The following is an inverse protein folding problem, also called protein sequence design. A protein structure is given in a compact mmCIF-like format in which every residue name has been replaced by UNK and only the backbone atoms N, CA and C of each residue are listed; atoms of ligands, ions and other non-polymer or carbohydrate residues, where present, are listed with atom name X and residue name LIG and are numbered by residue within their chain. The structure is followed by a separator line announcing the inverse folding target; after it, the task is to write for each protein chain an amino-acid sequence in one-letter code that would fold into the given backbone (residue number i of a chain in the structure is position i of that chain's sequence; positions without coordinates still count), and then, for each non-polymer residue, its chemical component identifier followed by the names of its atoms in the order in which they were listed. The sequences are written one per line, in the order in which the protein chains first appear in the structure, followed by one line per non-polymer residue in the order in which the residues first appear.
data_IF_969188061736
#
_entry.id   IF_969188061736
#
_cell.length_a   1.000
_cell.length_b   1.000
_cell.length_c   1.000
_cell.angle_alpha   90.00
_cell.angle_beta   90.00
_cell.angle_gamma   90.00
#
_symmetry.space_group_name_H-M   'P 1'
#
loop_
_entity.id
_entity.type
_entity.pdbx_description
1 polymer ?
#
# COMPACT_ATOMS: atom_id res chain seq x y z
N UNK A 1 15.16 14.03 4.41
CA UNK A 1 15.61 12.59 3.88
C UNK A 1 16.81 12.74 2.87
N UNK A 2 18.09 12.31 3.18
CA UNK A 2 18.88 12.94 2.53
C UNK A 2 19.40 12.08 0.99
N UNK A 3 18.48 11.23 1.17
CA UNK A 3 18.15 10.31 -0.59
C UNK A 3 18.06 11.18 -1.60
N UNK A 4 18.22 10.72 -2.93
CA UNK A 4 17.53 11.58 -3.87
C UNK A 4 16.07 12.25 -4.17
N UNK A 5 15.67 12.69 -4.82
CA UNK A 5 14.25 13.27 -4.57
C UNK A 5 13.62 11.91 -5.41
N UNK A 6 12.66 11.54 -5.26
CA UNK A 6 11.53 10.23 -5.69
C UNK A 6 10.56 10.53 -5.80
N UNK A 7 9.20 9.46 -6.33
CA UNK A 7 8.56 9.56 -6.26
C UNK A 7 7.77 8.43 -6.03
N UNK A 8 6.43 7.57 -5.63
CA UNK A 8 6.36 6.25 -5.94
C UNK A 8 7.17 5.63 -4.76
N UNK A 9 7.73 5.86 -4.22
CA UNK A 9 8.55 5.38 -2.84
C UNK A 9 7.33 4.93 -1.83
N UNK A 10 7.72 3.85 -1.15
CA UNK A 10 7.48 3.21 -0.09
C UNK A 10 7.74 3.21 1.27
N UNK A 11 6.60 3.89 2.42
CA UNK A 11 7.35 4.34 3.56
C UNK A 11 6.04 3.17 4.76
N UNK A 12 6.67 2.20 5.61
CA UNK A 12 5.97 1.77 6.87
C UNK A 12 6.64 2.24 8.18
N UNK A 13 6.23 2.18 9.22
CA UNK A 13 6.48 2.30 10.85
C UNK A 13 6.63 0.80 11.68
N UNK A 14 7.60 0.86 12.26
CA UNK A 14 7.61 -0.34 12.84
C UNK A 14 8.68 -0.02 14.03
N UNK A 15 8.01 -0.33 15.40
CA UNK A 15 9.42 0.05 16.47
C UNK A 15 9.40 1.15 17.06
N UNK A 16 8.10 2.61 16.63
CA UNK A 16 8.55 3.77 16.76
C UNK A 16 9.38 4.53 15.60
N UNK A 17 10.06 3.80 14.60
CA UNK A 17 10.99 4.03 13.52
C UNK A 17 10.16 4.05 11.95
N UNK A 18 10.35 5.15 11.35
CA UNK A 18 9.59 5.05 10.06
C UNK A 18 10.90 4.52 8.70
N UNK A 19 10.41 3.90 8.11
CA UNK A 19 11.19 3.24 6.85
C UNK A 19 10.83 3.74 5.58
N UNK A 20 11.78 4.18 5.22
CA UNK A 20 11.34 4.35 3.62
C UNK A 20 12.10 3.80 2.29
N UNK A 21 12.19 3.35 1.54
CA UNK A 21 12.77 3.16 -0.26
C UNK A 21 11.97 2.91 -1.49
N UNK A 22 12.80 2.48 -1.97
CA UNK A 22 12.62 2.43 -3.34
C UNK A 22 11.90 3.63 -3.77
N UNK A 23 11.41 3.66 -4.95
CA UNK A 23 10.80 4.75 -5.40
C UNK A 23 11.37 4.73 -7.73
N UNK A 24 11.13 6.07 -7.35
CA UNK A 24 11.86 6.84 -8.99
C UNK A 24 11.88 7.84 -9.11
N UNK A 25 12.63 8.59 -9.87
CA UNK A 25 13.01 9.91 -10.20
C UNK A 25 12.90 10.30 -11.64
N UNK A 26 12.17 10.01 -12.70
CA UNK A 26 11.86 9.92 -13.63
C UNK A 26 13.14 9.45 -14.75
N UNK A 27 13.77 8.67 -14.05
CA UNK A 27 14.79 8.44 -14.87
C UNK A 27 15.50 6.89 -14.11
N UNK A 28 15.60 7.20 -13.17
CA UNK A 28 16.29 5.41 -12.27
C UNK A 28 15.02 5.32 -11.36
N UNK A 29 15.33 3.99 -11.00
CA UNK A 29 14.27 3.00 -10.14
C UNK A 29 15.42 2.93 -8.94
N UNK A 30 14.94 3.10 -7.57
CA UNK A 30 15.94 2.91 -6.68
C UNK A 30 15.56 1.85 -5.95
N UNK A 31 16.58 0.96 -5.29
CA UNK A 31 15.59 0.37 -3.71
C UNK A 31 17.08 0.72 -2.37
N UNK A 32 17.40 1.88 -2.19
CA UNK A 32 18.16 2.11 -1.34
C UNK A 32 17.09 1.81 -0.41
N UNK A 33 17.03 1.79 0.91
CA UNK A 33 16.71 1.70 1.95
C UNK A 33 16.58 2.21 3.18
N UNK A 34 16.53 3.01 3.89
CA UNK A 34 16.52 4.13 4.85
C UNK A 34 15.39 4.28 6.04
N UNK A 35 16.41 4.13 7.03
CA UNK A 35 15.66 4.11 8.57
C UNK A 35 15.62 5.61 9.03
N UNK A 36 14.21 5.83 9.63
CA UNK A 36 14.25 7.65 10.04
C UNK A 36 13.49 7.17 11.88
N UNK A 37 14.76 8.08 12.50
CA UNK A 37 14.37 7.88 14.14
C UNK A 37 13.90 9.16 14.46
N UNK A 38 12.88 9.61 15.05
CA UNK A 38 12.18 10.46 15.34
C UNK A 38 12.51 11.18 16.82
N UNK A 39 13.07 10.52 17.89
CA UNK A 39 13.86 10.92 19.22
C UNK A 39 15.11 11.68 18.44
N UNK A 40 16.17 11.06 17.68
CA UNK A 40 16.97 11.82 17.23
C UNK A 40 16.98 13.06 16.09
N UNK A 41 15.80 12.79 14.88
CA UNK A 41 15.56 13.69 14.14
C UNK A 41 16.68 12.94 12.97
N UNK A 42 17.09 11.82 12.98
CA UNK A 42 17.77 11.49 11.83
C UNK A 42 17.40 9.99 10.99
N UNK A 43 18.11 10.32 9.88
CA UNK A 43 18.09 9.61 8.67
C UNK A 43 19.27 8.65 8.99
N UNK A 44 19.26 7.76 9.06
CA UNK A 44 20.23 6.35 8.69
C UNK A 44 20.34 5.14 7.91
N UNK A 45 21.24 5.65 6.44
CA UNK A 45 21.12 4.07 5.61
C UNK A 45 20.61 2.61 6.07
N UNK A 46 20.46 1.89 5.44
CA UNK A 46 20.36 0.63 5.94
C UNK A 46 20.77 -0.16 4.99
N UNK A 47 20.55 -1.54 5.28
CA UNK A 47 20.77 -2.87 4.14
C UNK A 47 19.52 -2.26 2.92
N UNK A 48 20.25 -2.30 1.38
CA UNK A 48 19.55 -2.02 0.34
C UNK A 48 18.55 -3.26 0.19
N UNK A 49 16.90 -2.83 -0.04
CA UNK A 49 16.23 -3.69 -0.29
C UNK A 49 16.84 -4.86 -1.41
N UNK A 50 17.09 -5.70 -1.47
CA UNK A 50 17.32 -7.04 -2.10
C UNK A 50 17.10 -7.59 -3.06
N UNK A 51 15.60 -6.82 -3.66
CA UNK A 51 14.66 -7.04 -4.88
C UNK A 51 15.31 -6.26 -5.87
N UNK A 52 14.55 -6.36 -6.94
CA UNK A 52 15.01 -5.10 -7.63
C UNK A 52 14.59 -4.00 -7.84
N UNK A 53 15.13 -3.09 -8.26
CA UNK A 53 15.11 -1.23 -8.27
C UNK A 53 13.74 -1.51 -9.00
N UNK A 54 12.79 -0.66 -7.69
CA UNK A 54 11.17 -0.40 -8.17
C UNK A 54 9.92 0.74 -7.80
N UNK A 55 9.46 0.83 -8.31
CA UNK A 55 8.40 2.07 -8.00
C UNK A 55 7.28 1.36 -7.84
N UNK A 56 6.12 2.49 -7.11
CA UNK A 56 4.68 1.64 -6.60
C UNK A 56 4.52 0.32 -6.20
N UNK A 57 5.62 -0.01 -5.28
CA UNK A 57 5.65 -1.14 -4.58
C UNK A 57 4.22 -1.03 -3.60
N UNK A 58 4.01 -2.11 -2.76
CA UNK A 58 3.28 -2.32 -1.44
C UNK A 58 4.10 -2.33 -0.42
N UNK A 59 3.93 -1.35 0.44
CA UNK A 59 4.48 -1.97 2.04
C UNK A 59 3.31 -1.64 3.31
N UNK A 60 3.79 -2.66 3.97
CA UNK A 60 3.37 -2.33 5.72
C UNK A 60 4.37 -2.77 6.31
N UNK A 61 4.30 -2.42 7.70
CA UNK A 61 4.69 -2.47 8.92
C UNK A 61 3.86 -3.59 9.74
N UNK A 62 3.94 -5.07 10.03
CA UNK A 62 3.21 -5.94 10.84
C UNK A 62 4.38 -6.31 11.87
N UNK A 63 3.40 -6.73 13.07
CA UNK A 63 4.24 -7.17 14.57
C UNK A 63 5.80 -6.10 14.64
N UNK A 64 6.95 -6.78 14.32
CA UNK A 64 8.62 -6.01 14.46
C UNK A 64 8.92 -5.92 13.48
N UNK A 65 8.31 -6.20 12.54
CA UNK A 65 8.81 -6.27 11.03
C UNK A 65 8.03 -5.51 9.89
N UNK A 66 8.98 -5.08 9.13
CA UNK A 66 8.45 -4.39 7.83
C UNK A 66 8.49 -5.16 6.38
N UNK A 67 7.67 -4.83 5.66
CA UNK A 67 7.25 -5.89 4.55
C UNK A 67 7.50 -4.64 3.30
N UNK A 68 7.91 -4.93 2.13
CA UNK A 68 7.96 -5.01 1.02
C UNK A 68 7.61 -5.91 -0.40
N UNK A 69 6.60 -5.77 -1.60
CA UNK A 69 6.74 -6.79 -2.08
C UNK A 69 5.82 -5.66 -3.54
N UNK A 70 5.73 -6.33 -4.70
CA UNK A 70 4.96 -5.96 -6.04
C UNK A 70 5.73 -5.02 -6.16
N UNK A 71 5.04 -3.79 -7.20
CA UNK A 71 5.71 -3.01 -7.90
C UNK A 71 5.60 -3.33 -9.46
N UNK A 72 6.67 -2.01 -9.59
CA UNK A 72 7.22 -2.10 -10.98
C UNK A 72 8.20 -1.75 -11.21
N UNK A 73 9.79 -2.27 -12.15
CA UNK A 73 11.18 -1.82 -12.62
C UNK A 73 11.10 -2.19 -14.06
N UNK A 74 10.08 -2.20 -14.71
CA UNK A 74 9.94 -2.31 -15.97
C UNK A 74 8.88 -3.68 -16.11
N UNK A 75 8.79 -4.57 -15.77
CA UNK A 75 7.97 -5.46 -15.38
C UNK A 75 6.89 -5.25 -14.07
N UNK A 76 6.03 -6.09 -14.37
CA UNK A 76 4.91 -6.04 -12.92
C UNK A 76 5.44 -7.11 -11.94
N UNK A 77 5.44 -6.92 -10.68
CA UNK A 77 6.09 -7.73 -9.65
C UNK A 77 4.96 -8.42 -8.69
N UNK A 78 5.25 -9.22 -7.99
CA UNK A 78 4.73 -10.03 -6.85
C UNK A 78 5.23 -10.63 -6.17
N UNK A 79 6.56 -10.65 -6.10
CA UNK A 79 7.53 -10.61 -5.09
C UNK A 79 7.32 -10.08 -3.46
N UNK A 80 7.53 -11.02 -2.56
CA UNK A 80 7.67 -10.15 -1.18
C UNK A 80 8.63 -10.55 -0.67
N UNK A 81 9.68 -9.37 0.53
CA UNK A 81 10.50 -9.42 1.26
C UNK A 81 9.80 -9.00 2.41
N UNK A 82 10.55 -9.17 4.05
CA UNK A 82 10.07 -9.06 4.98
C UNK A 82 11.73 -8.63 5.54
N UNK A 83 11.69 -7.08 6.35
CA UNK A 83 12.90 -6.58 7.02
C UNK A 83 13.10 -7.01 8.39
N UNK A 84 13.72 -7.47 9.18
CA UNK A 84 14.10 -7.36 10.30
C UNK A 84 14.96 -6.80 11.32
N UNK A 85 14.24 -5.37 11.56
CA UNK A 85 15.18 -4.35 12.15
C UNK A 85 15.59 -4.33 13.03
N UNK A 86 15.90 -5.72 13.94
CA UNK A 86 17.10 -6.01 14.72
C UNK A 86 18.20 -6.69 14.58
N UNK A 87 18.08 -7.38 13.25
CA UNK A 87 19.12 -7.75 12.73
C UNK A 87 19.76 -7.50 11.61
N UNK A 88 19.17 -6.06 11.09
CA UNK A 88 19.32 -5.23 9.63
C UNK A 88 19.11 -6.07 8.49
N UNK A 89 18.30 -6.99 8.87
CA UNK A 89 18.25 -8.86 7.13
C UNK A 89 17.03 -8.56 6.52
N UNK A 90 16.65 -8.86 5.37
CA UNK A 90 16.67 -9.10 4.40
C UNK A 90 15.99 -10.35 4.23
N UNK A 91 15.06 -11.31 4.24
CA UNK A 91 14.71 -12.40 3.70
C UNK A 91 13.50 -12.21 2.64
N UNK A 92 13.17 -13.07 1.53
CA UNK A 92 12.22 -13.37 0.82
C UNK A 92 11.68 -14.21 1.66
N UNK A 93 10.12 -13.92 1.28
CA UNK A 93 8.96 -14.52 1.81
C UNK A 93 8.25 -15.03 0.45
N UNK A 94 7.39 -16.09 0.69
CA UNK A 94 6.23 -16.53 -0.30
C UNK A 94 5.46 -15.02 -0.58
N UNK A 95 5.07 -15.38 -2.08
CA UNK A 95 4.04 -14.64 -2.65
C UNK A 95 3.03 -14.71 -2.78
N UNK A 96 2.34 -13.74 -2.72
CA UNK A 96 0.57 -13.92 -2.74
C UNK A 96 0.04 -14.80 -4.18
N UNK A 97 -1.06 -15.79 -4.14
CA UNK A 97 -1.27 -16.56 -5.31
C UNK A 97 -1.72 -15.22 -6.58
N UNK A 98 -2.34 -14.54 -6.31
CA UNK A 98 -3.03 -13.61 -7.26
C UNK A 98 -1.91 -12.86 -7.93
N UNK A 99 -2.59 -11.83 -9.21
CA UNK A 99 -1.46 -11.46 -10.23
C UNK A 99 -0.22 -10.59 -9.60
N UNK A 100 0.74 -10.32 -10.76
CA UNK A 100 1.31 -9.02 -10.36
C UNK A 100 1.08 -7.71 -10.45
N UNK A 101 1.60 -7.19 -10.11
CA UNK A 101 1.02 -5.53 -10.26
C UNK A 101 1.54 -4.28 -9.44
N UNK A 102 1.08 -3.18 -9.63
CA UNK A 102 1.82 -1.92 -8.96
C UNK A 102 0.47 -1.05 -8.76
N UNK A 103 1.14 -0.55 -7.68
CA UNK A 103 -0.16 0.56 -6.72
C UNK A 103 -1.29 0.25 -6.30
N UNK A 104 -1.16 -1.08 -6.08
CA UNK A 104 -1.99 -1.82 -4.77
C UNK A 104 -2.08 -0.99 -3.80
N UNK A 105 -3.26 -1.23 -2.93
CA UNK A 105 -3.21 -0.73 -1.44
C UNK A 105 -3.60 -1.89 -0.36
N UNK A 106 -2.62 -1.31 0.50
CA UNK A 106 -2.65 -2.26 1.98
C UNK A 106 -3.17 -1.90 2.99
N UNK A 107 -3.25 -2.52 3.87
CA UNK A 107 -3.51 -1.61 5.56
C UNK A 107 -3.46 -3.02 6.29
N UNK A 108 -3.19 -2.66 7.80
CA UNK A 108 -3.01 -3.56 8.34
C UNK A 108 -4.05 -3.30 9.70
N UNK A 109 -4.52 -4.89 10.31
CA UNK A 109 -5.65 -4.37 11.21
C UNK A 109 -5.48 -6.21 11.98
N UNK A 110 -5.48 -6.09 13.44
CA UNK A 110 -4.72 -6.65 14.20
C UNK A 110 -3.87 -7.99 13.85
N UNK A 111 -2.98 -7.47 13.75
CA UNK A 111 -1.60 -8.16 13.14
C UNK A 111 -1.98 -8.86 12.04
N UNK A 112 -2.78 -8.60 10.90
CA UNK A 112 -2.96 -9.32 10.11
C UNK A 112 -3.05 -8.16 8.94
N UNK A 113 -2.02 -8.23 7.53
CA UNK A 113 -1.64 -7.34 6.67
C UNK A 113 -2.66 -7.92 5.56
N UNK A 114 -3.55 -6.70 4.91
CA UNK A 114 -4.27 -7.09 3.84
C UNK A 114 -3.72 -6.12 2.50
N UNK A 115 -4.08 -7.00 0.97
CA UNK A 115 -3.66 -6.21 -0.30
C UNK A 115 -4.53 -6.14 -1.12
N UNK A 116 -5.20 -5.05 -1.70
CA UNK A 116 -6.11 -5.35 -2.50
C UNK A 116 -5.97 -4.36 -3.62
N UNK A 117 -6.58 -4.11 -4.76
CA UNK A 117 -6.55 -3.51 -6.04
C UNK A 117 -4.98 -3.42 -6.67
N UNK A 118 -4.84 -2.73 -7.40
CA UNK A 118 -3.47 -2.65 -8.17
C UNK A 118 -4.03 -2.32 -9.81
N UNK A 119 -2.87 -3.10 -10.48
CA UNK A 119 -2.82 -2.27 -12.39
C UNK A 119 -1.82 -3.63 -12.38
N UNK A 120 -2.07 -4.32 -13.45
CA UNK A 120 -1.14 -5.48 -14.31
C UNK A 120 -1.51 -5.23 -15.65
N UNK A 121 -0.75 -5.16 -16.86
CA UNK A 121 -0.93 -5.33 -18.14
C UNK A 121 -1.86 -4.93 -18.60
N UNK A 122 -2.70 -3.20 -18.20
CA UNK A 122 -3.94 -2.88 -18.79
C UNK A 122 -5.07 -3.15 -18.07
N UNK A 123 -5.03 -4.36 -16.87
CA UNK A 123 -6.12 -4.58 -16.00
C UNK A 123 -5.89 -4.14 -14.68
N UNK A 124 -6.93 -3.36 -14.21
CA UNK A 124 -7.09 -3.50 -13.00
C UNK A 124 -7.39 -4.63 -12.35
N UNK A 125 -6.73 -4.92 -11.25
CA UNK A 125 -6.95 -6.07 -10.57
C UNK A 125 -7.69 -6.28 -8.86
N UNK A 126 -8.66 -7.43 -9.03
CA UNK A 126 -9.81 -7.65 -8.26
C UNK A 126 -9.55 -8.46 -7.35
N UNK A 127 -8.36 -8.81 -7.40
CA UNK A 127 -8.37 -9.96 -6.21
C UNK A 127 -7.81 -9.08 -4.68
N UNK A 128 -7.78 -10.25 -3.99
CA UNK A 128 -8.02 -9.29 -2.28
C UNK A 128 -7.32 -10.55 -1.70
N UNK A 129 -6.00 -9.91 -0.62
CA UNK A 129 -5.20 -10.87 -0.35
C UNK A 129 -5.27 -10.19 1.50
N UNK A 130 -5.11 -11.34 2.49
CA UNK A 130 -4.60 -11.40 3.76
C UNK A 130 -3.38 -12.40 3.83
N UNK A 131 -2.33 -11.46 4.82
CA UNK A 131 -1.17 -12.12 4.73
C UNK A 131 -1.28 -12.23 6.89
N UNK A 132 -1.17 -13.48 6.92
CA UNK A 132 -0.89 -14.17 8.20
C UNK A 132 0.65 -14.71 8.98
N UNK A 133 1.25 -13.70 9.24
CA UNK A 133 2.34 -13.77 9.98
C UNK A 133 2.83 -14.81 10.89
N UNK A 134 1.56 -15.38 11.36
CA UNK A 134 2.06 -16.41 12.05
C UNK A 134 1.87 -18.33 11.24
N UNK A 135 1.34 -18.00 10.47
CA UNK A 135 1.33 -19.01 9.68
C UNK A 135 2.11 -18.80 8.49
N UNK A 136 3.00 -17.98 8.25
CA UNK A 136 3.75 -17.29 7.13
C UNK A 136 3.38 -17.07 5.74
N UNK A 137 2.13 -17.22 5.58
CA UNK A 137 0.85 -17.06 4.09
C UNK A 137 -0.02 -16.37 3.94
N UNK A 138 0.31 -16.29 2.43
CA UNK A 138 -1.16 -15.43 1.84
C UNK A 138 -2.51 -16.17 1.85
N UNK A 139 -3.50 -15.61 2.14
CA UNK A 139 -5.19 -16.51 1.84
C UNK A 139 -5.93 -15.98 0.80
N UNK A 140 -6.28 -15.82 0.07
CA UNK A 140 -7.08 -15.17 -0.88
C UNK A 140 -8.47 -15.21 -0.06
N UNK A 141 -8.83 -14.14 0.03
CA UNK A 141 -10.61 -13.35 0.13
C UNK A 141 -11.30 -13.36 -0.86
N UNK A 142 -12.37 -12.55 -0.68
CA UNK A 142 -13.61 -13.14 -1.81
C UNK A 142 -13.07 -11.81 -2.80
N UNK A 143 -12.89 -11.86 -4.02
CA UNK A 143 -12.91 -10.99 -5.25
C UNK A 143 -13.61 -9.72 -4.88
N UNK A 144 -13.03 -8.57 -4.80
CA UNK A 144 -13.38 -7.34 -5.61
C UNK A 144 -14.45 -7.54 -6.65
N UNK A 145 -16.05 -7.20 -6.72
CA UNK A 145 -17.03 -7.60 -7.85
C UNK A 145 -17.16 -8.54 -8.14
N UNK A 146 -17.77 -8.64 -9.33
CA UNK A 146 -18.33 -9.51 -9.75
C UNK A 146 -17.39 -10.58 -10.61
N UNK A 147 -16.87 -11.29 -10.01
CA UNK A 147 -15.96 -12.16 -11.22
C UNK A 147 -16.10 -14.07 -10.66
N UNK A 148 -17.11 -14.24 -9.71
CA UNK A 148 -17.53 -15.59 -9.64
C UNK A 148 -18.98 -15.07 -8.32
N UNK A 149 -19.00 -16.80 -8.17
CA UNK A 149 -20.31 -16.32 -7.65
C UNK A 149 -20.03 -16.25 -5.70
N UNK A 150 -18.42 -16.06 -5.55
CA UNK A 150 -18.16 -16.25 -4.11
C UNK A 150 -17.05 -14.93 -4.38
N UNK A 151 -17.48 -13.58 -5.24
CA UNK A 151 -17.07 -12.39 -5.21
C UNK A 151 -18.13 -11.73 -4.82
N UNK A 152 -17.78 -10.56 -4.32
CA UNK A 152 -18.78 -9.42 -4.39
C UNK A 152 -19.32 -9.02 -5.35
N UNK A 153 -20.48 -8.25 -5.03
CA UNK A 153 -21.30 -7.96 -6.46
C UNK A 153 -20.88 -6.75 -7.50
N UNK A 154 -21.17 -6.70 -8.41
CA UNK A 154 -21.28 -5.19 -9.09
C UNK A 154 -21.18 -4.07 -8.41
N UNK A 155 -21.58 -3.68 -7.57
CA UNK A 155 -22.05 -2.32 -6.51
C UNK A 155 -20.56 -2.26 -6.06
N UNK A 156 -19.46 -3.33 -5.67
CA UNK A 156 -18.46 -2.97 -5.35
C UNK A 156 -17.71 -2.53 -6.47
N UNK A 157 -17.90 -2.12 -7.70
CA UNK A 157 -16.27 -2.04 -9.09
C UNK A 157 -16.45 -0.80 -8.39
N UNK A 158 -16.66 0.16 -7.80
CA UNK A 158 -15.37 1.63 -7.26
C UNK A 158 -14.91 1.35 -5.91
N UNK A 159 -14.42 0.16 -5.65
CA UNK A 159 -13.02 -0.28 -4.66
C UNK A 159 -11.82 -0.32 -5.39
N UNK A 160 -12.44 -1.00 -6.95
CA UNK A 160 -10.93 -1.52 -7.60
C UNK A 160 -10.32 -0.17 -8.53
N UNK A 161 -9.24 0.12 -7.65
CA UNK A 161 -8.59 1.38 -8.64
C UNK A 161 -7.02 0.71 -8.38
N UNK A 162 -6.09 1.94 -8.82
CA UNK A 162 -4.86 2.02 -9.01
C UNK A 162 -4.51 3.06 -8.06
N UNK A 163 -3.40 3.37 -6.92
CA UNK A 163 -2.82 4.26 -6.48
C UNK A 163 -3.64 5.06 -5.22
N UNK A 164 -4.91 4.18 -4.82
CA UNK A 164 -5.71 4.53 -3.70
C UNK A 164 -4.66 4.06 -2.44
N UNK A 165 -5.25 4.86 -1.27
CA UNK A 165 -4.71 5.22 -0.25
C UNK A 165 -5.68 4.69 1.21
N UNK A 166 -5.00 4.06 2.51
CA UNK A 166 -5.73 3.29 2.98
C UNK A 166 -4.99 3.99 4.52
N UNK A 167 -6.14 3.99 5.81
CA UNK A 167 -5.52 4.35 6.78
C UNK A 167 -6.71 3.62 7.37
N UNK A 168 -6.32 2.87 9.42
CA UNK A 168 -7.35 2.00 9.98
C UNK A 168 -7.38 3.20 11.20
N UNK A 169 -9.08 3.38 11.35
CA UNK A 169 -9.69 3.69 12.57
C UNK A 169 -10.66 2.35 13.28
N UNK A 170 -10.61 2.35 14.40
CA UNK A 170 -10.90 1.36 15.41
C UNK A 170 -11.39 -0.25 15.00
N UNK A 171 -10.44 -0.85 13.98
CA UNK A 171 -10.34 -2.19 13.58
C UNK A 171 -10.61 -2.22 12.56
N UNK A 172 -11.03 -0.95 11.73
CA UNK A 172 -11.84 -0.93 10.21
C UNK A 172 -10.87 -0.04 9.40
N UNK A 173 -10.23 -0.71 8.39
CA UNK A 173 -9.80 -0.32 7.07
C UNK A 173 -10.88 0.68 6.38
N UNK A 174 -10.17 2.30 5.85
CA UNK A 174 -10.95 3.13 5.22
C UNK A 174 -9.86 3.08 3.95
N UNK A 175 -10.59 3.29 2.80
CA UNK A 175 -9.87 3.38 1.18
C UNK A 175 -10.47 4.08 0.46
N UNK A 176 -9.93 5.38 0.02
CA UNK A 176 -10.12 6.23 -0.93
C UNK A 176 -8.92 6.95 -2.05
N UNK A 177 -9.44 8.23 -2.45
CA UNK A 177 -8.50 8.39 -4.08
C UNK A 177 -8.22 7.60 -4.96
N UNK A 178 -7.31 7.52 -6.06
CA UNK A 178 -6.57 6.81 -6.98
C UNK A 178 -7.51 6.71 -8.19
N UNK A 179 -7.72 6.03 -8.74
CA UNK A 179 -9.05 5.42 -10.07
C UNK A 179 -8.85 4.57 -11.02
N UNK A 180 -9.70 4.64 -12.00
CA UNK A 180 -10.03 3.85 -12.34
C UNK A 180 -10.42 3.92 -14.31
N UNK A 181 -10.24 4.70 -15.24
CA UNK A 181 -9.06 5.14 -14.91
C UNK A 181 -8.94 6.56 -14.24
N UNK A 182 -10.25 7.27 -14.35
CA UNK A 182 -10.75 8.47 -13.74
C UNK A 182 -10.34 8.31 -12.50
N UNK A 183 -9.83 9.88 -11.51
CA UNK A 183 -9.78 9.77 -9.81
C UNK A 183 -10.64 9.70 -9.75
N UNK A 184 -10.92 9.18 -8.41
CA UNK A 184 -12.42 8.73 -7.17
C UNK A 184 -11.83 9.94 -5.93
N UNK A 185 -13.03 10.44 -5.72
CA UNK A 185 -13.14 10.59 -3.97
C UNK A 185 -14.09 9.73 -3.32
N UNK A 186 -15.16 8.47 -3.82
CA UNK A 186 -15.64 7.75 -3.28
C UNK A 186 -14.83 6.82 -2.34
N UNK A 187 -15.27 6.76 -1.11
CA UNK A 187 -14.69 5.89 -0.16
C UNK A 187 -15.12 4.52 0.16
N UNK A 188 -14.61 3.46 1.02
CA UNK A 188 -15.03 2.71 1.13
C UNK A 188 -14.43 2.18 2.45
N UNK A 189 -15.21 1.38 3.77
CA UNK A 189 -14.61 1.04 4.76
C UNK A 189 -15.12 -0.75 4.64
N UNK A 190 -14.06 -1.35 5.19
CA UNK A 190 -13.52 -2.89 5.22
C UNK A 190 -13.64 -3.31 6.47
N UNK A 191 -14.46 -4.59 6.73
CA UNK A 191 -14.92 -4.46 8.57
C UNK A 191 -14.60 -6.25 8.42
N UNK A 192 -13.24 -6.67 8.73
CA UNK A 192 -12.54 -8.24 9.04
C UNK A 192 -13.76 -8.91 9.49
N UNK A 193 -14.22 -8.71 10.94
CA UNK A 193 -15.22 -9.55 11.33
C UNK A 193 -16.30 -9.76 10.73
N UNK A 194 -16.33 -9.47 9.65
CA UNK A 194 -17.54 -10.07 9.12
C UNK A 194 -17.49 -9.85 7.29
N UNK A 195 -16.11 -9.96 7.13
CA UNK A 195 -15.83 -9.59 5.55
C UNK A 195 -16.28 -8.76 4.67
N UNK A 196 -16.85 -7.63 4.95
CA UNK A 196 -17.54 -6.89 4.03
C UNK A 196 -17.02 -5.44 3.64
N UNK A 197 -17.47 -4.59 2.74
CA UNK A 197 -17.19 -3.17 2.53
C UNK A 197 -18.50 -2.63 2.49
N UNK A 198 -18.22 -1.15 2.82
CA UNK A 198 -19.62 -0.85 2.99
C UNK A 198 -18.98 0.66 2.04
N UNK A 199 -19.72 1.59 1.44
CA UNK A 199 -19.82 2.55 0.96
C UNK A 199 -19.34 3.92 1.88
N UNK A 200 -19.14 4.36 2.08
CA UNK A 200 -18.88 5.53 3.48
C UNK A 200 -18.86 7.63 2.85
N UNK A 201 -18.89 8.20 3.42
CA UNK A 201 -18.86 9.34 2.97
C UNK A 201 -17.38 9.58 2.36
N UNK A 202 -17.89 10.52 0.96
CA UNK A 202 -16.64 10.72 0.23
C UNK A 202 -15.52 11.38 0.61
N UNK A 203 -14.38 12.02 0.16
CA UNK A 203 -13.17 12.18 0.52
C UNK A 203 -13.82 13.78 -0.13
N UNK A 204 -13.34 15.27 0.92
CA UNK A 204 -14.24 16.23 0.71
C UNK A 204 -13.04 16.86 -0.20
N UNK A 205 -12.06 16.00 -0.36
CA UNK A 205 -10.66 17.08 -1.24
C UNK A 205 -10.98 16.45 -2.69
N UNK A 206 -10.08 17.60 -2.95
CA UNK A 206 -10.36 17.23 -4.58
C UNK A 206 -9.87 15.70 -5.22
N UNK A 207 -10.20 14.96 -6.41
CA UNK A 207 -9.86 13.57 -7.01
C UNK A 207 -8.50 13.78 -7.14
N UNK A 208 -7.76 12.83 -6.52
CA UNK A 208 -6.54 12.89 -6.42
C UNK A 208 -5.75 12.03 -6.56
N UNK A 209 -4.34 11.27 -6.75
CA UNK A 209 -3.57 10.26 -6.51
C UNK A 209 -2.08 10.74 -6.05
N UNK A 210 -1.29 9.61 -6.07
CA UNK A 210 0.27 9.80 -5.30
C UNK A 210 -0.28 10.52 -4.05
N UNK A 211 -1.00 10.32 -3.35
CA UNK A 211 -0.93 10.93 -1.88
C UNK A 211 -0.63 9.80 -0.81
N UNK A 212 -0.50 10.53 0.66
CA UNK A 212 0.25 10.17 1.33
C UNK A 212 -1.38 9.63 1.97
N UNK A 213 -1.42 8.53 2.60
CA UNK A 213 -2.65 8.43 4.02
C UNK A 213 -1.96 8.23 5.64
N UNK A 214 -2.81 8.35 7.03
CA UNK A 214 -2.69 8.27 8.05
C UNK A 214 -3.32 7.97 9.04
N UNK A 215 -3.63 7.56 10.04
CA UNK A 215 -4.81 7.69 10.84
C UNK A 215 -4.01 8.62 12.68
N UNK A 216 -4.60 9.68 13.01
CA UNK A 216 -4.32 9.79 14.55
C UNK A 216 -5.61 9.86 15.32
N UNK A 217 -5.76 9.22 16.74
CA UNK A 217 -7.15 8.64 17.31
C UNK A 217 -8.41 7.97 16.29
N UNK A 218 -9.31 9.24 16.34
CA UNK A 218 -10.34 8.57 15.34
C UNK A 218 -10.48 9.12 14.01
N UNK A 219 -9.56 9.54 13.50
CA UNK A 219 -9.34 10.36 12.50
C UNK A 219 -8.30 9.46 11.37
N UNK A 220 -9.20 9.69 9.79
CA UNK A 220 -7.90 9.73 8.85
C UNK A 220 -7.48 10.74 8.52
N UNK A 221 -6.47 11.08 8.16
CA UNK A 221 -5.95 11.51 6.82
C UNK A 221 -5.15 11.72 5.61
N UNK A 222 -5.64 12.19 4.80
CA UNK A 222 -5.33 11.94 3.56
C UNK A 222 -4.03 13.19 2.77
N UNK A 223 -3.25 13.47 2.68
CA UNK A 223 -1.72 14.67 2.35
C UNK A 223 -1.87 14.55 1.04
N UNK A 224 -1.16 15.88 0.49
CA UNK A 224 -0.54 15.83 -0.36
C UNK A 224 -1.17 15.12 -2.28
N UNK A 225 -0.73 14.89 -3.06
CA UNK A 225 -1.14 14.20 -4.19
C UNK A 225 -1.19 14.91 -5.47
N UNK A 226 -1.93 14.50 -6.36
CA UNK A 226 -1.73 15.25 -7.87
C UNK A 226 -3.15 14.73 -8.33
N UNK A 227 -3.56 15.67 -9.30
CA UNK A 227 -4.28 15.42 -10.45
C UNK A 227 -3.95 15.52 -11.51
N UNK A 228 -4.52 15.33 -12.76
CA UNK A 228 -3.97 15.92 -13.93
C UNK A 228 -2.82 16.87 -14.42
N UNK A 229 -3.84 17.78 -13.35
CA UNK A 229 -3.45 19.29 -13.66
C UNK A 229 -2.43 19.86 -12.23
N UNK A 230 -2.48 19.30 -11.29
CA UNK A 230 -2.57 20.06 -10.12
C UNK A 230 -1.80 18.98 -9.31
N UNK A 231 -0.99 19.71 -8.69
CA UNK A 231 -0.31 19.25 -7.42
C UNK A 231 -0.53 19.26 -6.41
N UNK A 232 -0.86 18.74 -5.17
CA UNK A 232 -1.65 19.29 -3.66
C UNK A 232 -0.92 19.59 -2.83
N UNK A 233 -1.19 19.84 -1.98
CA UNK A 233 -0.06 21.12 -0.28
C UNK A 233 -1.09 20.56 0.63
N UNK A 234 -2.49 20.02 0.56
CA UNK A 234 -3.06 20.00 1.48
C UNK A 234 -3.54 19.02 2.28
N UNK A 235 -3.93 18.70 3.59
CA UNK A 235 -4.54 17.79 4.37
C UNK A 235 -5.75 17.68 5.08
#
# INVERSE_FOLDING_TARGET
FPGPPRSAAVAFSVNERGYFGTGFDGKEYYKDFWEYDPETNKWTQKTDFPGSARNDATAFGLSDKGYIGSGYDGNYLKDFYVYDPQNSKWEQIVSWGGSKRRGATSFVIDNIAYVCTGYNNGEYVKDFWKYDPTQQRWIQLRDITDTSDDSYDNKYNSIVRVYGVSFVIDGQAYLTCGGTPDLRTNSWRYTPAIDMWEEVAKFKGAPRTATASFSSGSKGFVVTGKSSTFRFDDI
#
